data_IF_626362709321
#
_entry.id   IF_626362709321
#
_cell.length_a   1.000
_cell.length_b   1.000
_cell.length_c   1.000
_cell.angle_alpha   90.00
_cell.angle_beta   90.00
_cell.angle_gamma   90.00
#
_symmetry.space_group_name_H-M   'P 1'
#
loop_
_entity.id
_entity.type
_entity.pdbx_description
1 polymer ?
#
# COMPACT_ATOMS: atom_id res chain seq x y z
N UNK A 1 -7.57 -1.34 -21.60
CA UNK A 1 -6.90 -1.10 -19.88
C UNK A 1 -5.54 -2.50 -20.09
N UNK A 2 -4.78 -1.97 -19.68
CA UNK A 2 -3.62 -3.35 -19.18
C UNK A 2 -3.82 -3.63 -17.77
N UNK A 3 -4.24 -4.81 -17.71
CA UNK A 3 -4.80 -6.00 -16.14
C UNK A 3 -3.04 -6.24 -15.55
N UNK A 4 -3.37 -5.07 -14.37
CA UNK A 4 -2.23 -5.89 -13.37
C UNK A 4 -2.31 -6.26 -12.32
N UNK A 5 -1.67 -6.97 -11.56
CA UNK A 5 -2.04 -7.76 -10.29
C UNK A 5 -0.44 -6.95 -9.18
N UNK A 6 -0.93 -7.06 -8.26
CA UNK A 6 -0.05 -6.01 -7.52
C UNK A 6 -0.18 -6.78 -6.12
N UNK A 7 1.03 -6.92 -5.42
CA UNK A 7 1.08 -7.49 -4.20
C UNK A 7 1.80 -6.59 -3.32
N UNK A 8 1.85 -6.12 -1.91
CA UNK A 8 2.41 -4.88 -1.09
C UNK A 8 2.14 -5.32 0.32
N UNK A 9 3.27 -4.94 0.64
CA UNK A 9 3.64 -5.16 2.32
C UNK A 9 4.73 -4.04 2.76
N UNK A 10 4.23 -4.12 4.36
CA UNK A 10 5.40 -3.05 5.11
C UNK A 10 5.78 -3.92 6.34
N UNK A 11 6.87 -3.25 7.05
CA UNK A 11 6.99 -4.28 7.75
C UNK A 11 7.98 -3.17 8.82
N UNK A 12 8.01 -2.96 10.22
CA UNK A 12 8.64 -2.09 10.99
C UNK A 12 9.11 -2.82 11.84
N UNK A 13 10.12 -2.17 12.65
CA UNK A 13 11.16 -2.98 13.62
C UNK A 13 10.74 -1.89 15.28
N UNK A 14 10.15 -1.86 15.34
CA UNK A 14 9.38 -1.09 16.31
C UNK A 14 8.18 -0.13 15.76
N UNK A 15 7.68 0.47 16.63
CA UNK A 15 6.50 1.46 16.12
C UNK A 15 6.12 2.81 17.00
N UNK A 16 7.06 3.75 16.78
CA UNK A 16 7.95 3.97 15.63
C UNK A 16 9.23 3.28 15.75
N UNK A 17 9.89 3.26 14.33
CA UNK A 17 11.11 2.33 14.29
C UNK A 17 11.61 2.47 13.12
N UNK A 18 12.53 1.50 12.56
CA UNK A 18 13.24 1.16 10.87
C UNK A 18 11.94 0.58 10.28
N UNK A 19 11.77 0.59 9.32
CA UNK A 19 10.71 -0.10 8.56
C UNK A 19 11.41 0.41 6.66
N UNK A 20 10.44 -0.99 6.63
CA UNK A 20 10.68 -1.17 5.25
C UNK A 20 9.35 -1.39 4.42
N UNK A 21 9.79 -1.52 3.33
CA UNK A 21 7.81 -2.09 2.55
C UNK A 21 8.31 -2.33 1.08
N UNK A 22 8.03 -2.96 0.44
CA UNK A 22 8.15 -3.80 -1.09
C UNK A 22 6.25 -4.29 -1.64
N UNK A 23 6.82 -4.35 -2.72
CA UNK A 23 5.74 -4.13 -3.98
C UNK A 23 5.85 -5.43 -4.53
N UNK A 24 5.12 -6.31 -5.54
CA UNK A 24 4.91 -7.17 -6.40
C UNK A 24 4.70 -6.80 -7.63
N UNK A 25 4.91 -6.57 -8.84
CA UNK A 25 4.03 -6.00 -9.85
C UNK A 25 3.72 -7.09 -10.62
N UNK A 26 2.86 -7.47 -11.25
CA UNK A 26 2.68 -9.11 -12.01
C UNK A 26 1.73 -8.44 -13.68
N UNK A 27 1.94 -8.41 -14.78
CA UNK A 27 1.33 -8.21 -15.52
C UNK A 27 1.42 -9.12 -17.26
N UNK A 28 0.67 -10.72 -17.10
CA UNK A 28 1.37 -11.36 -17.90
C UNK A 28 2.19 -12.16 -17.74
N UNK A 29 3.70 -11.82 -18.26
CA UNK A 29 4.73 -12.92 -17.86
C UNK A 29 5.85 -11.78 -17.63
N UNK A 30 5.23 -10.69 -17.45
CA UNK A 30 6.10 -9.50 -16.89
C UNK A 30 6.22 -9.36 -15.27
N UNK A 31 7.11 -9.28 -14.56
CA UNK A 31 7.00 -9.39 -12.96
C UNK A 31 7.77 -8.22 -12.70
N UNK A 32 7.78 -7.30 -11.54
CA UNK A 32 8.94 -6.40 -10.92
C UNK A 32 8.35 -6.42 -9.91
N UNK A 33 9.69 -6.45 -8.96
CA UNK A 33 9.36 -5.95 -7.53
C UNK A 33 10.35 -4.56 -7.06
N UNK A 34 9.82 -4.15 -6.71
CA UNK A 34 10.11 -2.82 -6.02
C UNK A 34 10.48 -3.18 -4.46
N UNK A 35 10.98 -2.19 -3.59
CA UNK A 35 11.05 -2.42 -2.39
C UNK A 35 11.91 -0.39 -2.04
N UNK A 36 11.68 -0.59 -0.89
CA UNK A 36 12.28 1.22 0.09
C UNK A 36 12.15 0.87 1.42
N UNK A 37 13.15 1.88 2.36
CA UNK A 37 12.97 1.79 3.36
C UNK A 37 13.29 3.54 4.15
N UNK A 38 13.05 3.47 5.66
CA UNK A 38 13.04 4.48 6.03
C UNK A 38 13.42 4.29 7.24
N UNK A 39 14.67 5.27 8.22
CA UNK A 39 14.60 5.21 9.23
C UNK A 39 14.41 5.11 10.08
N UNK A 40 13.17 5.70 10.25
CA UNK A 40 12.06 6.35 11.28
C UNK A 40 10.61 6.80 10.59
N UNK A 41 9.76 5.50 10.88
CA UNK A 41 8.43 4.94 10.27
C UNK A 41 7.38 4.10 11.09
N UNK A 42 5.87 4.25 10.95
CA UNK A 42 5.43 3.00 11.17
C UNK A 42 4.92 2.38 10.48
N UNK A 43 4.15 1.21 10.73
CA UNK A 43 3.78 0.41 10.00
C UNK A 43 3.14 0.44 8.93
N UNK A 44 1.65 1.40 9.59
CA UNK A 44 0.98 1.78 8.94
C UNK A 44 1.38 2.79 7.79
N UNK A 45 2.71 3.92 7.72
CA UNK A 45 3.26 4.30 6.85
C UNK A 45 3.89 3.18 6.03
N UNK A 46 4.53 2.09 5.96
CA UNK A 46 5.25 1.64 5.31
C UNK A 46 4.29 0.44 4.45
N UNK A 47 2.71 -0.20 5.24
CA UNK A 47 2.05 -0.44 4.24
C UNK A 47 1.56 0.83 3.32
N UNK A 48 1.10 1.66 3.33
CA UNK A 48 0.95 3.06 2.63
C UNK A 48 1.63 3.06 1.36
N UNK A 49 2.66 3.19 1.92
CA UNK A 49 4.11 3.62 1.03
C UNK A 49 4.20 2.55 -0.14
N UNK A 50 3.98 1.01 -0.05
CA UNK A 50 3.80 0.30 -0.70
C UNK A 50 3.00 0.44 -1.74
N UNK A 51 1.72 0.68 -0.86
CA UNK A 51 1.30 1.05 -2.27
C UNK A 51 0.95 2.10 -2.90
N UNK A 52 1.58 3.14 -2.77
CA UNK A 52 1.64 4.62 -3.40
C UNK A 52 2.70 4.05 -4.08
N UNK A 53 3.95 3.70 -3.82
CA UNK A 53 5.06 3.76 -4.62
C UNK A 53 4.82 2.46 -5.93
N UNK A 54 4.05 1.39 -5.38
CA UNK A 54 3.12 0.38 -6.36
C UNK A 54 2.56 1.22 -7.66
N UNK A 55 1.50 2.19 -7.40
CA UNK A 55 0.86 2.83 -8.12
C UNK A 55 1.50 3.80 -9.18
N UNK A 56 2.96 4.31 -8.24
CA UNK A 56 2.98 5.41 -8.99
C UNK A 56 4.24 4.49 -10.05
N UNK A 57 4.22 3.83 -9.83
CA UNK A 57 5.18 2.41 -10.84
C UNK A 57 4.81 2.26 -12.38
N UNK A 58 3.42 2.76 -12.44
CA UNK A 58 2.43 1.97 -13.50
C UNK A 58 2.39 3.20 -14.38
N UNK A 59 3.08 3.31 -15.60
CA UNK A 59 3.49 4.22 -16.51
C UNK A 59 1.97 4.35 -17.63
N UNK A 60 0.89 3.70 -17.48
CA UNK A 60 -0.34 3.78 -18.41
C UNK A 60 -1.39 3.82 -17.60
N UNK A 61 -2.47 3.96 -17.99
CA UNK A 61 -3.95 3.13 -17.35
C UNK A 61 -3.83 2.12 -17.15
N UNK A 62 -4.20 1.56 -15.89
CA UNK A 62 -4.06 0.39 -15.94
C UNK A 62 -5.77 -0.58 -14.86
N UNK A 63 -6.02 -1.28 -15.28
CA UNK A 63 -7.42 -1.90 -14.37
C UNK A 63 -6.07 -3.05 -13.28
N UNK A 64 -6.47 -2.88 -11.88
CA UNK A 64 -5.25 -3.25 -11.66
C UNK A 64 -6.16 -4.35 -9.73
N UNK A 65 -5.41 -5.27 -9.51
CA UNK A 65 -6.07 -6.15 -8.22
C UNK A 65 -4.87 -6.03 -7.28
N UNK A 66 -5.29 -5.50 -6.37
CA UNK A 66 -3.89 -4.82 -5.59
C UNK A 66 -4.61 -5.89 -3.94
N UNK A 67 -3.79 -6.62 -3.58
CA UNK A 67 -3.36 -7.01 -2.67
C UNK A 67 -2.73 -6.85 -1.26
N UNK A 68 -3.12 -6.28 -0.47
CA UNK A 68 -2.69 -6.31 1.32
C UNK A 68 -3.09 -7.18 2.44
N UNK A 69 -2.33 -7.37 2.97
CA UNK A 69 -2.73 -8.00 4.46
C UNK A 69 -2.86 -6.78 5.61
N UNK A 70 -2.85 -5.88 5.13
CA UNK A 70 -2.94 -4.56 6.04
C UNK A 70 -4.55 -4.27 5.97
N UNK A 71 -5.62 -4.41 6.84
CA UNK A 71 -7.05 -4.26 7.32
C UNK A 71 -7.33 -2.80 7.04
N UNK A 72 -6.57 -1.93 7.32
CA UNK A 72 -6.41 -0.29 7.60
C UNK A 72 -6.25 0.06 6.29
N UNK A 73 -5.83 -0.19 5.61
CA UNK A 73 -5.53 0.12 4.09
C UNK A 73 -6.58 -0.50 2.94
N UNK A 74 -6.80 -1.36 3.47
CA UNK A 74 -8.05 -2.22 2.40
C UNK A 74 -9.17 -1.63 2.29
N UNK A 75 -9.94 -1.50 4.03
CA UNK A 75 -10.93 -1.22 3.89
C UNK A 75 -10.73 0.13 3.93
N UNK A 76 -9.83 1.00 4.51
CA UNK A 76 -10.49 2.92 4.15
C UNK A 76 -10.78 2.94 2.38
N UNK A 77 -10.79 1.97 1.68
CA UNK A 77 -11.49 1.69 0.23
C UNK A 77 -12.65 0.44 0.22
N UNK A 78 -12.91 -0.38 0.86
CA UNK A 78 -13.88 -1.24 0.61
C UNK A 78 -14.56 -1.08 1.31
N UNK A 79 -14.66 0.15 2.66
CA UNK A 79 -15.52 0.21 4.00
C UNK A 79 -16.16 1.92 3.78
N UNK A 80 -15.41 2.38 3.18
CA UNK A 80 -15.78 3.88 2.41
C UNK A 80 -14.90 4.71 3.14
N UNK A 81 -14.01 4.50 3.95
CA UNK A 81 -13.48 5.42 5.15
C UNK A 81 -12.87 6.88 4.36
N UNK A 82 -12.23 6.63 3.54
CA UNK A 82 -11.56 7.50 2.02
C UNK A 82 -12.64 8.56 1.84
N UNK A 83 -13.96 8.49 1.72
CA UNK A 83 -14.98 9.42 0.72
C UNK A 83 -15.48 9.53 2.05
N UNK A 84 -15.75 9.14 3.04
CA UNK A 84 -15.99 10.25 4.36
C UNK A 84 -15.01 11.60 4.73
N UNK A 85 -13.67 10.95 5.06
CA UNK A 85 -12.70 12.30 4.97
C UNK A 85 -12.73 12.91 4.00
N UNK A 86 -12.67 12.44 2.70
CA UNK A 86 -12.69 13.67 1.79
C UNK A 86 -13.87 14.44 2.14
N UNK A 87 -15.47 14.13 2.63
CA UNK A 87 -16.28 14.57 2.60
C UNK A 87 -16.44 15.78 3.50
N UNK A 88 -15.61 15.31 4.63
CA UNK A 88 -14.93 16.16 5.88
C UNK A 88 -13.63 16.96 5.82
N UNK A 89 -13.43 17.18 4.67
CA UNK A 89 -12.47 17.98 4.74
C UNK A 89 -11.29 17.18 5.03
N UNK A 90 -10.96 16.10 4.99
CA UNK A 90 -9.69 15.31 5.63
C UNK A 90 -9.78 14.97 7.35
N UNK A 91 -10.99 15.48 7.87
CA UNK A 91 -11.35 15.21 9.20
C UNK A 91 -11.58 13.68 9.58
N UNK A 92 -11.52 13.41 11.00
CA UNK A 92 -11.98 12.22 11.16
C UNK A 92 -13.61 12.95 11.92
N UNK A 93 -14.17 11.55 12.80
CA UNK A 93 -15.11 12.67 13.26
C UNK A 93 -15.54 13.22 14.34
N UNK A 94 -14.33 13.02 15.29
CA UNK A 94 -13.56 14.39 16.16
C UNK A 94 -13.41 15.65 16.24
N UNK A 95 -13.33 15.74 14.88
CA UNK A 95 -12.18 17.12 14.27
C UNK A 95 -11.12 16.92 14.05
N UNK A 96 -10.57 16.15 13.91
CA UNK A 96 -8.82 15.62 13.98
C UNK A 96 -8.40 15.32 12.66
N UNK A 97 -7.32 16.24 12.22
CA UNK A 97 -6.84 16.13 10.73
C UNK A 97 -6.79 14.22 10.97
N UNK A 98 -6.91 13.62 9.42
CA UNK A 98 -6.99 12.40 9.31
C UNK A 98 -5.26 11.78 9.00
N UNK A 99 -4.77 11.09 10.13
CA UNK A 99 -3.92 10.18 9.97
C UNK A 99 -3.35 9.47 8.65
N UNK A 100 -1.73 10.32 8.62
CA UNK A 100 -1.21 9.68 7.44
C UNK A 100 -2.26 10.85 5.88
N UNK A 101 -2.73 11.69 6.10
CA UNK A 101 -3.62 12.40 5.29
C UNK A 101 -2.85 12.83 3.75
N UNK A 102 -1.66 12.86 3.97
CA UNK A 102 -0.70 13.47 2.43
C UNK A 102 -0.74 11.98 2.02
N UNK A 103 -0.07 11.31 2.14
CA UNK A 103 0.24 10.18 1.76
C UNK A 103 -1.56 8.96 1.20
N UNK A 104 -2.38 9.14 1.75
CA UNK A 104 -3.99 8.68 1.27
C UNK A 104 -4.57 9.67 0.25
N UNK A 105 -4.41 10.98 0.91
CA UNK A 105 -4.29 11.83 -0.63
C UNK A 105 -4.00 11.39 -1.95
N UNK A 106 -2.25 11.35 -1.65
CA UNK A 106 -1.59 10.70 -3.26
C UNK A 106 -2.33 9.27 -3.94
N UNK A 107 -2.39 8.46 -3.02
CA UNK A 107 -2.77 7.06 -3.25
C UNK A 107 -4.09 7.48 -3.70
N UNK A 108 -5.12 8.24 -3.14
CA UNK A 108 -6.84 8.40 -3.81
C UNK A 108 -6.54 9.13 -5.35
N UNK A 109 -5.64 9.94 -5.45
CA UNK A 109 -5.43 10.71 -6.99
C UNK A 109 -5.17 9.37 -8.14
N UNK A 110 -4.09 7.90 -7.17
CA UNK A 110 -4.07 7.29 -8.18
C UNK A 110 -5.07 6.09 -8.59
N UNK A 111 -5.90 6.17 -7.64
CA UNK A 111 -7.20 5.17 -7.76
C UNK A 111 -8.01 6.01 -8.89
N UNK A 112 -7.69 7.43 -8.93
CA UNK A 112 -8.92 8.28 -9.89
C UNK A 112 -8.68 7.75 -11.23
N UNK A 113 -6.94 7.69 -11.48
CA UNK A 113 -6.65 7.31 -12.78
C UNK A 113 -6.17 6.03 -13.14
N UNK A 114 -6.00 4.74 -12.22
CA UNK A 114 -6.45 4.05 -12.26
C UNK A 114 -7.55 3.49 -11.90
N UNK A 115 -7.94 2.09 -12.38
CA UNK A 115 -9.05 1.17 -12.21
C UNK A 115 -8.75 0.52 -10.91
N UNK A 116 -8.76 0.42 -9.75
CA UNK A 116 -7.83 -0.18 -8.45
C UNK A 116 -9.26 -0.77 -7.50
N UNK A 117 -9.31 -2.48 -7.63
CA UNK A 117 -9.69 -2.92 -6.38
C UNK A 117 -8.61 -3.62 -5.33
N UNK A 118 -9.11 -3.32 -4.23
CA UNK A 118 -8.25 -3.94 -3.57
C UNK A 118 -8.99 -4.85 -2.34
N UNK A 119 -7.87 -5.64 -2.43
CA UNK A 119 -8.34 -7.06 -1.66
C UNK A 119 -7.48 -7.55 -0.51
N UNK A 120 -7.94 -7.79 0.52
CA UNK A 120 -7.33 -8.20 1.91
C UNK A 120 -6.87 -9.61 1.72
N UNK A 121 -5.45 -10.15 2.07
CA UNK A 121 -5.01 -11.19 1.79
C UNK A 121 -5.12 -11.66 3.53
N UNK A 122 -4.94 -12.84 3.80
CA UNK A 122 -4.84 -13.37 5.46
C UNK A 122 -3.57 -13.06 5.79
N UNK A 123 -3.29 -12.58 7.00
CA UNK A 123 -1.90 -12.64 7.22
C UNK A 123 -1.42 -13.98 7.41
N UNK A 124 0.11 -14.64 6.93
CA UNK A 124 0.43 -15.62 7.21
C UNK A 124 -0.24 -16.86 5.96
N UNK A 125 -0.77 -16.23 5.21
CA UNK A 125 -1.42 -17.15 3.91
C UNK A 125 -0.60 -17.82 2.92
N UNK A 126 -0.69 -18.73 2.45
CA UNK A 126 0.35 -19.80 1.72
C UNK A 126 0.70 -18.73 0.07
N UNK A 127 0.40 -17.61 0.40
CA UNK A 127 0.24 -16.68 -1.04
C UNK A 127 1.87 -16.27 -0.95
N UNK A 128 2.49 -17.28 -2.02
CA UNK A 128 3.96 -17.27 -2.50
C UNK A 128 4.85 -15.46 -2.86
N UNK A 129 3.62 -14.56 -3.53
CA UNK A 129 3.90 -13.54 -3.40
C UNK A 129 3.52 -12.38 -2.67
N UNK A 130 2.69 -12.85 -1.63
CA UNK A 130 2.71 -12.16 -0.26
C UNK A 130 4.13 -11.93 0.78
N UNK A 131 4.48 -13.57 0.52
CA UNK A 131 5.45 -13.86 1.58
C UNK A 131 6.84 -13.05 0.86
N UNK A 132 6.92 -13.08 -0.32
CA UNK A 132 7.83 -12.33 -1.39
C UNK A 132 8.19 -10.62 -0.76
N UNK A 133 6.74 -10.70 -0.43
CA UNK A 133 6.67 -8.78 0.24
C UNK A 133 7.09 -8.59 0.92
N UNK A 134 6.61 -9.54 2.40
CA UNK A 134 7.40 -9.50 3.75
C UNK A 134 8.75 -9.67 3.75
N UNK A 135 9.57 -10.51 2.94
CA UNK A 135 11.14 -11.16 2.60
C UNK A 135 11.62 -9.25 2.25
N UNK A 136 11.36 -8.95 1.18
CA UNK A 136 11.95 -7.59 0.45
C UNK A 136 12.12 -6.22 1.52
N UNK A 137 10.55 -6.48 2.37
CA UNK A 137 10.37 -5.48 3.61
C UNK A 137 11.47 -5.64 4.17
N UNK A 138 11.45 -7.03 4.89
CA UNK A 138 12.59 -6.74 6.31
C UNK A 138 13.70 -6.43 5.28
N UNK A 139 14.14 -6.96 4.39
CA UNK A 139 15.29 -6.57 3.65
C UNK A 139 16.05 -5.02 3.50
N UNK A 140 14.66 -4.91 3.44
CA UNK A 140 15.44 -3.25 3.39
C UNK A 140 15.53 -2.69 4.77
N UNK A 141 15.18 -3.06 6.11
CA UNK A 141 15.45 -2.74 6.70
C UNK A 141 16.70 -2.92 7.31
N UNK A 142 17.52 -4.28 7.31
CA UNK A 142 18.71 -4.89 7.42
C UNK A 142 19.52 -3.97 6.70
N UNK A 143 18.77 -3.39 5.78
CA UNK A 143 19.87 -2.00 5.47
C UNK A 143 20.17 -1.03 5.50
N UNK A 144 19.41 -0.32 6.88
CA UNK A 144 19.08 0.88 7.11
C UNK A 144 20.27 1.27 8.36
#
# INVERSE_FOLDING_TARGET
>A
MQKVTIYTDGACSGNPGPGGWAAVLISGEYKKEISGGCKETTNNIMELTAILEALKALKQECEVELYSDSAYCVNAFNQGWIYNWIKKGWKTADGSVVKNKEIWQEIYELTKKHKVNFNKVKGHSDVELNNRCDELARAEIDKL
#
